data_IF_603082693266
#
_entry.id   IF_603082693266
#
_cell.length_a   1.000
_cell.length_b   1.000
_cell.length_c   1.000
_cell.angle_alpha   90.00
_cell.angle_beta   90.00
_cell.angle_gamma   90.00
#
_symmetry.space_group_name_H-M   'P 1'
#
loop_
_entity.id
_entity.type
_entity.pdbx_description
1 polymer ?
#
# COMPACT_ATOMS: atom_id res chain seq x y z
N UNK A 1 -24.17 31.99 64.10
CA UNK A 1 -22.95 31.41 64.04
C UNK A 1 -22.71 31.07 62.50
N UNK A 2 -22.24 31.58 60.78
CA UNK A 2 -22.73 30.34 60.34
C UNK A 2 -21.47 30.34 59.32
N UNK A 3 -21.55 28.69 59.00
CA UNK A 3 -20.40 27.85 58.25
C UNK A 3 -20.45 27.73 56.95
N UNK A 4 -19.92 28.60 56.22
CA UNK A 4 -19.81 28.26 54.82
C UNK A 4 -18.86 27.72 54.89
N UNK A 5 -19.19 26.35 53.90
CA UNK A 5 -18.58 25.61 53.58
C UNK A 5 -17.85 25.67 51.77
N UNK A 6 -16.98 25.61 51.71
CA UNK A 6 -16.29 26.07 50.47
C UNK A 6 -16.56 24.93 49.11
N UNK A 7 -17.23 24.37 48.06
CA UNK A 7 -17.52 23.96 47.44
C UNK A 7 -16.55 24.03 46.28
N UNK A 8 -15.41 22.83 46.56
CA UNK A 8 -14.51 22.92 45.78
C UNK A 8 -14.84 22.04 44.41
N UNK A 9 -15.63 22.83 43.09
CA UNK A 9 -15.24 22.17 41.77
C UNK A 9 -14.33 21.99 41.33
N UNK A 10 -14.47 20.49 41.35
CA UNK A 10 -13.08 19.77 40.73
C UNK A 10 -13.65 19.87 39.10
N UNK A 11 -12.77 20.65 38.33
CA UNK A 11 -12.71 20.41 36.57
C UNK A 11 -12.21 19.47 36.49
N UNK A 12 -13.09 18.39 36.53
CA UNK A 12 -12.32 17.01 35.31
C UNK A 12 -11.84 17.52 34.13
N UNK A 13 -10.96 17.54 33.76
CA UNK A 13 -10.01 17.68 32.68
C UNK A 13 -10.70 16.39 32.15
N UNK A 14 -11.36 16.44 31.05
CA UNK A 14 -11.21 15.25 29.83
C UNK A 14 -10.03 15.39 28.83
N UNK A 15 -8.86 14.58 29.37
CA UNK A 15 -7.89 14.73 27.94
C UNK A 15 -8.54 13.04 27.47
N UNK A 16 -9.14 13.57 26.59
CA UNK A 16 -9.67 12.48 25.30
C UNK A 16 -8.37 12.16 25.16
N UNK A 17 -8.63 10.02 25.26
CA UNK A 17 -7.47 9.31 24.81
C UNK A 17 -7.35 9.93 22.93
N UNK A 18 -6.79 10.29 22.71
CA UNK A 18 -6.53 10.38 21.32
C UNK A 18 -6.39 8.81 20.26
N UNK A 19 -7.73 8.67 19.48
CA UNK A 19 -7.54 7.54 18.60
C UNK A 19 -6.06 7.12 18.19
N UNK A 20 -6.35 6.22 18.27
CA UNK A 20 -4.71 5.65 17.59
C UNK A 20 -4.88 4.75 15.97
N UNK A 21 -4.14 4.68 15.39
CA UNK A 21 -4.59 4.15 13.96
C UNK A 21 -5.16 2.87 13.86
N UNK A 22 -5.64 2.35 13.64
CA UNK A 22 -6.43 0.95 13.69
C UNK A 22 -7.51 0.52 14.67
N UNK A 23 -7.86 1.68 15.61
CA UNK A 23 -8.78 1.64 16.28
C UNK A 23 -9.94 1.95 16.27
N UNK A 24 -11.04 1.18 16.92
CA UNK A 24 -12.22 1.30 16.00
C UNK A 24 -13.19 1.96 16.36
N UNK A 25 -14.10 2.41 14.93
CA UNK A 25 -15.15 3.60 15.17
C UNK A 25 -15.81 3.15 14.31
N UNK A 26 -17.73 4.18 14.23
CA UNK A 26 -18.38 4.34 13.60
C UNK A 26 -18.30 5.75 12.24
N UNK A 27 -18.16 6.15 13.11
CA UNK A 27 -17.81 7.75 12.15
C UNK A 27 -16.58 8.34 12.27
N UNK A 28 -15.89 9.64 11.72
CA UNK A 28 -14.87 9.87 11.63
C UNK A 28 -14.81 10.90 12.92
N UNK A 29 -15.63 11.57 13.62
CA UNK A 29 -15.33 12.32 14.77
C UNK A 29 -14.71 11.39 16.24
N UNK A 30 -15.39 9.79 16.05
CA UNK A 30 -14.68 8.99 16.81
C UNK A 30 -12.92 9.13 16.89
N UNK A 31 -12.67 9.07 15.74
CA UNK A 31 -11.32 8.84 15.31
C UNK A 31 -10.45 10.53 15.44
N UNK A 32 -11.00 11.91 15.30
CA UNK A 32 -10.04 13.10 15.51
C UNK A 32 -11.38 14.05 14.85
N UNK A 33 -12.02 14.78 16.30
CA UNK A 33 -12.75 16.11 16.38
C UNK A 33 -11.86 17.12 14.80
N UNK A 34 -10.44 17.18 15.10
CA UNK A 34 -9.61 18.35 14.50
C UNK A 34 -9.85 17.54 12.81
N UNK A 35 -10.26 16.39 12.18
CA UNK A 35 -10.28 15.60 11.13
C UNK A 35 -8.66 14.95 10.90
N UNK A 36 -8.01 15.42 11.80
CA UNK A 36 -6.37 14.35 11.64
C UNK A 36 -6.74 13.17 10.85
N UNK A 37 -7.84 12.62 11.35
CA UNK A 37 -8.03 11.00 11.47
C UNK A 37 -9.61 10.70 10.53
N UNK A 38 -9.78 10.00 9.78
CA UNK A 38 -10.86 9.14 9.16
C UNK A 38 -11.70 8.36 10.30
N UNK A 39 -12.58 7.77 9.80
CA UNK A 39 -13.14 6.27 10.10
C UNK A 39 -13.50 5.58 8.92
N UNK A 40 -12.36 4.99 8.30
CA UNK A 40 -12.40 3.77 7.32
C UNK A 40 -13.69 2.82 7.57
N UNK A 41 -14.65 3.16 6.80
CA UNK A 41 -15.82 1.49 6.91
C UNK A 41 -15.74 0.64 5.86
N UNK A 42 -14.54 0.31 5.10
CA UNK A 42 -14.58 -0.46 3.72
C UNK A 42 -14.88 -1.87 4.32
N UNK A 43 -14.67 -2.41 5.64
CA UNK A 43 -14.16 -3.41 6.22
C UNK A 43 -15.11 -3.80 7.07
N UNK A 44 -16.56 -2.51 7.40
CA UNK A 44 -17.41 -3.05 8.16
C UNK A 44 -18.70 -3.78 7.54
N UNK A 45 -18.60 -3.93 6.06
CA UNK A 45 -19.17 -5.00 5.26
C UNK A 45 -18.84 -6.18 4.44
N UNK A 46 -19.12 -6.77 4.34
CA UNK A 46 -18.38 -8.27 3.71
C UNK A 46 -19.09 -7.80 2.01
N UNK A 47 -18.38 -9.31 1.25
CA UNK A 47 -18.49 -8.93 0.07
C UNK A 47 -19.66 -9.05 -0.61
N UNK A 48 -20.40 -9.76 0.69
CA UNK A 48 -22.30 -9.87 0.04
C UNK A 48 -23.25 -8.90 0.38
N UNK A 49 -22.53 -7.47 0.96
CA UNK A 49 -22.95 -6.68 1.33
C UNK A 49 -23.82 -6.38 3.19
N UNK A 50 -23.14 -7.52 3.51
CA UNK A 50 -24.04 -7.51 5.21
C UNK A 50 -22.67 -6.94 6.61
N UNK A 51 -22.95 -6.26 7.53
CA UNK A 51 -22.00 -6.76 8.22
C UNK A 51 -21.49 -7.13 8.82
N UNK A 52 -20.01 -7.28 9.01
CA UNK A 52 -18.99 -7.81 9.47
C UNK A 52 -18.97 -8.19 11.01
N UNK A 53 -18.90 -9.07 11.85
CA UNK A 53 -19.33 -9.52 13.17
C UNK A 53 -18.32 -8.85 13.85
N UNK A 54 -17.07 -8.25 13.53
CA UNK A 54 -16.47 -7.50 13.83
C UNK A 54 -16.91 -5.51 13.94
N UNK A 55 -17.66 -5.58 12.91
CA UNK A 55 -18.86 -4.59 13.10
C UNK A 55 -18.30 -2.81 13.15
N UNK A 56 -16.77 -2.58 12.77
CA UNK A 56 -16.40 -1.16 13.22
C UNK A 56 -15.44 -1.17 12.47
N UNK A 57 -15.62 0.26 11.81
CA UNK A 57 -14.15 0.79 11.01
C UNK A 57 -13.18 1.23 11.32
N UNK A 58 -12.44 1.41 11.32
CA UNK A 58 -11.08 1.63 11.70
C UNK A 58 -10.49 3.41 11.39
N UNK A 59 -9.79 3.65 12.73
CA UNK A 59 -9.09 5.50 12.27
C UNK A 59 -8.01 4.79 11.43
N UNK A 60 -8.06 5.72 10.29
CA UNK A 60 -6.83 5.72 9.14
C UNK A 60 -6.62 7.17 9.05
N UNK A 61 -5.55 7.59 8.85
CA UNK A 61 -5.11 8.71 7.40
C UNK A 61 -5.05 8.11 5.89
N UNK A 62 -5.82 8.54 5.39
CA UNK A 62 -5.72 8.36 3.89
C UNK A 62 -4.97 9.61 3.10
N UNK A 63 -4.47 9.18 1.67
CA UNK A 63 -3.84 9.63 0.81
C UNK A 63 -2.28 9.95 1.59
N UNK A 64 -1.68 8.98 2.74
CA UNK A 64 -0.68 9.29 3.74
C UNK A 64 0.55 9.04 2.07
N UNK A 65 1.70 9.31 2.00
CA UNK A 65 3.09 9.14 1.76
C UNK A 65 4.17 8.61 2.71
N UNK A 66 5.16 8.40 2.68
CA UNK A 66 6.12 7.41 3.66
C UNK A 66 6.24 8.27 4.62
N UNK A 67 5.94 9.14 4.85
CA UNK A 67 6.65 9.76 6.53
C UNK A 67 5.41 10.30 7.13
N UNK A 68 3.97 10.22 6.45
CA UNK A 68 3.08 11.32 7.29
C UNK A 68 2.61 10.31 8.11
N UNK A 69 2.34 8.74 8.01
CA UNK A 69 1.44 7.86 9.02
C UNK A 69 2.57 8.37 10.38
N UNK A 70 1.51 8.40 11.39
CA UNK A 70 2.09 8.22 13.08
C UNK A 70 2.97 7.27 13.38
N UNK A 71 3.93 6.85 14.16
CA UNK A 71 5.01 6.27 14.91
C UNK A 71 4.45 5.15 15.03
N UNK A 72 3.07 4.77 15.18
CA UNK A 72 2.60 3.06 15.22
C UNK A 72 1.69 2.50 14.12
N UNK A 73 1.75 3.21 12.79
CA UNK A 73 1.43 2.77 11.34
C UNK A 73 2.74 2.90 10.49
N UNK A 74 1.92 2.60 9.22
CA UNK A 74 2.57 2.22 7.75
C UNK A 74 2.34 2.46 6.84
N UNK A 75 2.52 3.47 6.04
CA UNK A 75 1.61 4.11 4.74
C UNK A 75 1.82 2.86 3.86
N UNK A 76 0.43 2.45 3.15
CA UNK A 76 0.88 1.57 2.39
C UNK A 76 -0.73 1.67 1.11
N UNK A 77 0.22 0.85 -0.06
CA UNK A 77 -0.82 0.94 -1.00
C UNK A 77 -1.43 -0.10 -1.27
N UNK A 78 -2.86 0.18 -1.50
CA UNK A 78 -3.84 -0.81 -2.08
C UNK A 78 -4.12 -0.89 -3.44
N UNK A 79 -4.28 -1.98 -4.31
CA UNK A 79 -4.64 -2.23 -5.62
C UNK A 79 -5.67 -2.71 -5.66
N UNK A 80 -6.61 -2.35 -6.29
CA UNK A 80 -8.02 -2.86 -6.67
C UNK A 80 -7.76 -4.39 -7.07
N UNK A 81 -8.32 -5.18 -6.55
CA UNK A 81 -8.30 -7.24 -7.41
C UNK A 81 -9.54 -7.07 -8.65
N UNK A 82 -9.72 -6.27 -9.21
CA UNK A 82 -10.93 -6.19 -10.56
C UNK A 82 -9.80 -5.84 -11.40
N UNK A 83 -8.38 -5.51 -11.21
CA UNK A 83 -7.78 -4.46 -12.10
C UNK A 83 -6.19 -5.54 -12.59
N UNK A 84 -6.54 -6.98 -12.37
CA UNK A 84 -5.33 -7.79 -11.99
C UNK A 84 -5.55 -8.68 -13.88
N UNK A 85 -5.70 -8.12 -14.78
CA UNK A 85 -5.78 -8.98 -16.02
C UNK A 85 -5.26 -8.97 -16.74
N UNK A 86 -3.50 -8.57 -16.80
CA UNK A 86 -2.61 -8.67 -17.55
C UNK A 86 -1.22 -9.17 -17.10
N UNK A 87 -0.92 -10.67 -17.75
CA UNK A 87 0.25 -10.81 -17.12
C UNK A 87 1.50 -9.53 -17.28
N UNK A 88 2.73 -9.71 -16.68
CA UNK A 88 3.85 -8.86 -17.14
C UNK A 88 4.84 -9.69 -16.36
N UNK A 89 6.21 -9.13 -16.74
CA UNK A 89 7.29 -9.57 -15.71
C UNK A 89 7.94 -8.30 -15.02
N UNK A 90 7.76 -8.32 -13.92
CA UNK A 90 8.11 -7.34 -12.93
C UNK A 90 9.91 -7.03 -12.84
N UNK A 91 10.54 -7.77 -13.38
CA UNK A 91 12.30 -7.61 -13.42
C UNK A 91 12.31 -6.91 -14.78
N UNK A 92 11.33 -7.01 -15.78
CA UNK A 92 11.65 -6.20 -17.31
C UNK A 92 10.83 -4.92 -17.53
N UNK A 93 9.45 -4.96 -16.90
CA UNK A 93 8.71 -4.30 -17.38
C UNK A 93 8.97 -3.05 -17.04
N UNK A 94 8.98 -1.97 -17.77
CA UNK A 94 9.24 -0.93 -17.89
C UNK A 94 11.07 -0.48 -17.93
N UNK A 95 11.77 -1.67 -18.10
CA UNK A 95 12.85 -1.94 -18.01
C UNK A 95 13.95 -2.43 -18.61
N UNK A 96 14.67 -1.31 -18.99
CA UNK A 96 15.69 -1.69 -19.77
C UNK A 96 17.22 -2.63 -18.75
N UNK A 97 17.59 -4.14 -19.39
CA UNK A 97 17.65 -4.56 -18.65
C UNK A 97 19.27 -5.09 -19.59
N UNK A 98 20.29 -5.08 -18.70
CA UNK A 98 21.60 -5.25 -19.37
C UNK A 98 21.92 -6.85 -20.04
N UNK A 99 22.49 -7.14 -21.04
CA UNK A 99 22.80 -8.57 -21.45
C UNK A 99 24.05 -8.34 -20.83
N UNK A 100 24.50 -10.02 -20.47
CA UNK A 100 25.35 -10.49 -19.84
C UNK A 100 26.79 -10.58 -20.78
N UNK A 101 26.59 -10.59 -21.95
CA UNK A 101 27.37 -11.28 -23.09
C UNK A 101 27.33 -9.94 -23.89
N UNK A 102 28.71 -9.70 -24.52
CA UNK A 102 29.22 -8.68 -25.51
C UNK A 102 27.92 -9.50 -26.62
N UNK A 103 27.03 -8.45 -26.72
CA UNK A 103 26.54 -8.44 -28.20
C UNK A 103 27.55 -8.17 -29.13
N UNK A 104 27.86 -8.38 -30.27
CA UNK A 104 28.84 -8.47 -31.26
C UNK A 104 28.08 -7.24 -32.28
N UNK A 105 28.78 -6.01 -32.96
CA UNK A 105 27.99 -5.10 -34.01
C UNK A 105 27.47 -5.88 -35.19
N UNK A 106 27.63 -7.16 -35.19
CA UNK A 106 27.32 -8.13 -36.78
C UNK A 106 25.73 -8.86 -36.00
N UNK A 107 25.71 -8.61 -34.50
CA UNK A 107 24.59 -10.13 -34.03
C UNK A 107 23.56 -9.55 -33.62
N UNK A 108 23.04 -7.91 -33.45
CA UNK A 108 21.79 -7.04 -33.84
C UNK A 108 21.48 -7.38 -35.53
N UNK A 109 20.94 -8.19 -36.07
CA UNK A 109 19.95 -8.29 -37.19
C UNK A 109 19.15 -7.39 -37.36
N UNK A 110 19.28 -6.40 -37.98
CA UNK A 110 17.79 -5.34 -38.25
C UNK A 110 16.41 -6.05 -38.27
N UNK A 111 15.34 -6.22 -37.61
CA UNK A 111 14.42 -6.80 -37.47
C UNK A 111 13.43 -7.35 -39.12
N UNK A 112 14.58 -8.43 -39.55
CA UNK A 112 13.02 -8.50 -40.56
C UNK A 112 13.30 -10.04 -40.98
N UNK A 113 13.12 -10.88 -40.07
CA UNK A 113 12.66 -11.67 -39.99
C UNK A 113 12.00 -12.27 -39.04
N UNK A 114 10.54 -13.53 -40.17
CA UNK A 114 9.22 -13.84 -39.36
C UNK A 114 9.68 -14.85 -38.16
N UNK A 115 10.38 -14.46 -36.98
CA UNK A 115 10.34 -14.70 -35.83
C UNK A 115 9.38 -14.78 -34.59
N UNK A 116 8.82 -15.48 -33.80
CA UNK A 116 8.34 -14.88 -32.38
C UNK A 116 9.11 -13.41 -32.12
N UNK A 117 8.39 -12.29 -31.98
CA UNK A 117 9.05 -11.36 -31.63
C UNK A 117 9.78 -11.31 -30.82
N UNK A 118 11.65 -11.73 -30.53
CA UNK A 118 12.51 -11.11 -29.67
C UNK A 118 12.72 -9.78 -29.63
N UNK A 119 12.27 -8.90 -28.16
CA UNK A 119 12.84 -7.97 -27.19
C UNK A 119 13.71 -7.32 -28.24
N UNK A 120 13.73 -6.27 -29.24
CA UNK A 120 14.61 -4.97 -29.60
C UNK A 120 16.09 -5.10 -29.02
N UNK A 121 17.16 -5.50 -29.35
CA UNK A 121 18.61 -5.22 -28.96
C UNK A 121 18.39 -4.09 -29.07
N UNK A 122 18.90 -3.29 -27.55
CA UNK A 122 18.85 -1.66 -27.86
C UNK A 122 20.81 -1.17 -26.96
N UNK A 123 20.93 -0.30 -27.52
CA UNK A 123 22.42 -0.17 -27.00
C UNK A 123 21.90 1.33 -25.97
N UNK A 124 22.18 1.25 -24.88
CA UNK A 124 22.22 2.26 -23.67
C UNK A 124 23.16 3.27 -23.87
N UNK A 125 23.24 4.58 -23.55
CA UNK A 125 23.75 5.61 -23.52
C UNK A 125 25.58 5.56 -22.90
N UNK A 126 25.74 4.48 -22.56
CA UNK A 126 27.08 3.74 -21.87
C UNK A 126 27.73 3.18 -23.66
N UNK A 127 27.15 2.50 -24.49
CA UNK A 127 27.17 2.04 -25.14
C UNK A 127 27.41 0.15 -25.08
N UNK A 128 26.69 -0.22 -24.10
CA UNK A 128 26.10 -1.15 -23.43
C UNK A 128 24.97 -1.88 -24.27
N UNK A 129 24.82 -3.26 -24.50
CA UNK A 129 23.68 -3.88 -25.08
C UNK A 129 22.73 -4.25 -23.87
N UNK A 130 21.72 -4.24 -24.45
CA UNK A 130 20.53 -3.94 -23.22
C UNK A 130 18.98 -4.75 -24.20
N UNK A 131 18.21 -5.57 -23.29
CA UNK A 131 16.94 -5.76 -23.97
C UNK A 131 16.13 -4.29 -23.27
N UNK A 132 15.35 -4.35 -25.10
CA UNK A 132 14.09 -3.15 -24.37
C UNK A 132 13.45 -3.56 -23.32
N UNK A 133 12.27 -2.51 -23.07
CA UNK A 133 11.82 -3.00 -22.24
C UNK A 133 10.36 -4.07 -22.33
N UNK A 134 10.24 -4.50 -21.40
CA UNK A 134 8.31 -5.57 -21.95
C UNK A 134 7.80 -3.92 -21.55
N UNK A 135 6.96 -4.11 -22.23
CA UNK A 135 5.93 -2.44 -22.02
C UNK A 135 4.68 -3.44 -22.20
N UNK A 136 4.10 -4.84 -21.14
CA UNK A 136 3.11 -5.43 -21.19
C UNK A 136 2.03 -4.93 -20.80
N UNK A 137 2.47 -3.82 -19.24
CA UNK A 137 1.04 -2.91 -18.88
C UNK A 137 0.85 -1.46 -19.60
N UNK A 138 -0.26 -1.22 -19.28
CA UNK A 138 -0.85 0.25 -20.19
C UNK A 138 0.32 1.20 -19.33
N UNK A 139 0.60 2.58 -19.50
CA UNK A 139 1.11 3.48 -19.32
C UNK A 139 0.84 3.99 -17.68
N UNK A 140 -0.34 3.93 -17.28
CA UNK A 140 -1.27 4.54 -15.99
C UNK A 140 -1.07 3.11 -14.90
N UNK A 141 -0.33 1.92 -15.34
CA UNK A 141 -0.66 0.89 -14.48
C UNK A 141 0.79 0.27 -14.39
N UNK A 142 1.09 -0.12 -13.34
CA UNK A 142 2.33 -0.80 -12.72
C UNK A 142 2.38 -2.25 -12.40
N UNK A 143 3.50 -3.06 -12.88
CA UNK A 143 3.76 -4.57 -12.72
C UNK A 143 3.94 -4.94 -11.61
N UNK A 144 3.07 -5.19 -10.56
CA UNK A 144 2.99 -6.11 -9.38
C UNK A 144 4.39 -7.36 -9.34
N UNK A 145 4.70 -7.52 -8.07
CA UNK A 145 5.59 -8.80 -8.00
C UNK A 145 5.17 -9.74 -7.86
N UNK A 146 3.34 -9.97 -8.06
CA UNK A 146 2.87 -11.19 -8.26
C UNK A 146 2.80 -11.58 -10.20
N UNK A 147 3.68 -10.64 -10.97
CA UNK A 147 3.44 -10.71 -12.42
C UNK A 147 2.15 -10.27 -12.72
N UNK A 148 1.58 -9.09 -12.21
CA UNK A 148 0.29 -8.75 -12.88
C UNK A 148 0.28 -7.18 -12.85
N UNK A 149 -0.29 -6.90 -14.10
CA UNK A 149 -0.50 -4.91 -13.68
C UNK A 149 -1.38 -4.91 -13.18
N UNK A 150 -0.98 -3.80 -12.54
CA UNK A 150 -1.94 -2.87 -11.92
C UNK A 150 -2.59 -1.21 -11.50
N UNK A 151 -3.83 -1.05 -12.04
CA UNK A 151 -3.99 0.35 -12.35
C UNK A 151 -3.53 1.12 -11.49
N UNK A 152 -2.53 2.13 -11.15
CA UNK A 152 -1.57 3.04 -10.35
C UNK A 152 -2.76 4.27 -10.09
N UNK A 153 -3.73 5.33 -10.47
CA UNK A 153 -4.67 6.01 -10.36
C UNK A 153 -5.74 5.62 -10.01
N UNK A 154 -6.41 3.90 -9.56
CA UNK A 154 -7.38 3.60 -8.79
C UNK A 154 -6.67 3.06 -7.39
N UNK A 155 -5.34 3.02 -7.28
CA UNK A 155 -4.62 2.49 -5.91
C UNK A 155 -4.77 3.63 -4.74
N UNK A 156 -5.18 2.75 -3.77
CA UNK A 156 -5.29 3.79 -2.28
C UNK A 156 -4.17 4.23 -1.65
N UNK A 157 -3.60 5.06 -0.83
CA UNK A 157 -2.93 4.75 0.19
C UNK A 157 -3.39 5.41 1.45
N UNK A 158 -3.30 4.59 2.35
CA UNK A 158 -4.11 4.57 3.73
C UNK A 158 -2.79 4.53 4.87
N UNK A 159 -2.42 4.94 5.90
CA UNK A 159 -2.09 4.70 7.38
C UNK A 159 -2.47 3.27 8.03
N UNK A 160 -1.59 2.13 7.86
CA UNK A 160 -1.92 0.91 8.52
C UNK A 160 -1.96 0.62 10.25
N UNK A 161 -2.19 -0.10 10.23
CA UNK A 161 -1.25 -0.61 11.88
C UNK A 161 -0.12 -1.59 12.09
N UNK A 162 0.96 -0.97 12.42
CA UNK A 162 2.35 -1.99 12.33
C UNK A 162 1.88 -3.04 13.20
N UNK A 163 2.40 -4.37 13.22
CA UNK A 163 2.40 -5.54 14.04
C UNK A 163 3.71 -6.50 13.98
N UNK A 164 3.64 -7.14 15.26
CA UNK A 164 4.69 -8.18 14.76
C UNK A 164 3.97 -9.30 14.83
N UNK A 165 3.06 -9.85 15.47
CA UNK A 165 1.68 -10.93 15.41
C UNK A 165 0.08 -10.62 15.31
N UNK A 166 -0.35 -11.67 15.14
CA UNK A 166 -1.88 -11.10 15.21
C UNK A 166 -2.45 -10.73 16.25
N UNK A 167 -1.84 -11.21 17.59
CA UNK A 167 -2.38 -10.69 18.86
C UNK A 167 -1.95 -9.12 19.44
N UNK A 168 -1.27 -8.34 18.35
CA UNK A 168 -1.31 -6.81 18.39
C UNK A 168 -2.37 -6.53 17.83
N UNK A 169 -2.78 -6.78 16.71
CA UNK A 169 -4.25 -6.67 16.26
C UNK A 169 -5.32 -6.29 16.88
N UNK A 170 -6.53 -5.87 16.36
CA UNK A 170 -7.89 -5.60 17.10
C UNK A 170 -8.58 -7.10 16.66
N UNK A 171 -9.42 -7.48 17.65
CA UNK A 171 -10.24 -8.54 17.09
C UNK A 171 -10.54 -8.60 16.15
N UNK A 172 -10.82 -9.05 14.90
CA UNK A 172 -11.20 -9.92 13.16
C UNK A 172 -10.00 -9.20 12.76
N UNK A 173 -8.96 -9.09 13.11
CA UNK A 173 -7.84 -8.85 12.42
C UNK A 173 -6.64 -10.00 12.49
N UNK A 174 -5.50 -9.89 11.56
CA UNK A 174 -4.24 -10.44 11.58
C UNK A 174 -3.16 -9.55 10.85
N UNK A 175 -2.28 -10.58 11.37
CA UNK A 175 -1.03 -9.22 11.01
C UNK A 175 -0.11 -10.32 9.81
N UNK A 176 -0.41 -9.03 9.21
CA UNK A 176 0.63 -10.07 7.63
C UNK A 176 1.40 -9.17 7.06
N UNK A 177 2.16 -9.58 6.36
CA UNK A 177 3.43 -9.07 5.67
C UNK A 177 2.52 -8.28 4.12
N UNK A 178 3.03 -6.89 3.75
CA UNK A 178 2.86 -6.31 2.69
C UNK A 178 4.13 -6.72 1.32
N UNK A 179 3.76 -6.39 0.55
CA UNK A 179 4.44 -7.24 -0.38
C UNK A 179 3.36 -8.23 -1.09
N UNK A 180 2.57 -8.27 -1.04
CA UNK A 180 1.64 -9.57 -1.73
C UNK A 180 0.13 -8.95 -1.61
N UNK A 181 -1.04 -9.52 -2.24
CA UNK A 181 -2.73 -9.30 -2.54
C UNK A 181 -2.74 -8.04 -2.29
N UNK A 182 -1.90 -7.38 -3.65
CA UNK A 182 -2.12 -6.07 -3.80
C UNK A 182 -1.99 -4.85 -2.91
N UNK A 183 -1.69 -5.19 -1.16
CA UNK A 183 -1.17 -4.48 -0.13
C UNK A 183 0.20 -4.55 -0.15
N UNK A 184 0.96 -3.12 -0.54
CA UNK A 184 2.45 -2.97 -0.62
C UNK A 184 2.68 -1.85 0.18
N UNK A 185 4.08 -1.97 0.54
CA UNK A 185 4.72 -0.42 1.71
C UNK A 185 4.48 0.48 0.32
N UNK A 186 4.29 1.89 0.91
CA UNK A 186 4.11 3.28 -0.04
C UNK A 186 5.63 3.21 -0.60
N UNK A 187 5.85 3.45 -1.97
CA UNK A 187 7.42 3.89 -2.24
C UNK A 187 7.96 4.49 -1.73
N UNK A 188 9.32 4.38 -1.24
CA UNK A 188 10.17 6.06 -0.76
C UNK A 188 10.95 5.94 -2.01
N UNK A 189 10.62 7.94 -2.24
CA UNK A 189 10.83 8.04 -3.51
C UNK A 189 12.42 8.28 -2.80
N UNK A 190 13.28 8.58 -2.08
CA UNK A 190 14.53 8.51 -1.71
C UNK A 190 15.33 7.24 -2.18
N UNK A 191 14.48 6.15 -1.91
CA UNK A 191 14.81 4.50 -1.85
C UNK A 191 13.86 3.88 -2.65
N UNK A 192 13.61 3.62 -4.48
CA UNK A 192 12.29 3.45 -4.96
C UNK A 192 12.77 1.64 -4.87
N UNK A 193 14.13 1.50 -4.77
CA UNK A 193 14.27 -0.15 -4.63
C UNK A 193 14.61 -0.81 -3.28
N UNK A 194 14.39 -0.07 -1.91
CA UNK A 194 14.20 -1.09 -0.68
C UNK A 194 13.30 -1.64 -0.55
N UNK A 195 13.56 -2.90 -0.49
CA UNK A 195 12.76 -3.96 -0.05
C UNK A 195 12.24 -3.60 1.35
N UNK A 196 11.02 -3.02 2.15
CA UNK A 196 10.41 -2.96 3.17
C UNK A 196 9.80 -3.85 3.25
N UNK A 197 10.15 -4.78 4.27
CA UNK A 197 9.33 -5.92 4.90
C UNK A 197 8.24 -5.52 6.45
N UNK A 198 7.38 -4.60 6.13
CA UNK A 198 6.49 -4.17 7.17
C UNK A 198 5.41 -5.36 7.15
N UNK A 199 4.90 -5.07 8.14
CA UNK A 199 3.30 -5.93 8.83
C UNK A 199 2.75 -5.13 9.43
N UNK A 200 1.68 -5.35 8.41
CA UNK A 200 0.19 -4.31 9.10
C UNK A 200 -0.59 -5.27 9.44
N UNK A 201 -1.51 -4.96 10.44
CA UNK A 201 -3.34 -5.05 10.73
C UNK A 201 -4.02 -4.94 9.63
N UNK A 202 -4.43 -6.22 8.87
CA UNK A 202 -5.95 -6.40 7.85
C UNK A 202 -6.57 -6.91 8.76
N UNK A 203 -8.00 -6.61 8.24
CA UNK A 203 -9.26 -7.91 8.80
C UNK A 203 -8.96 -8.81 7.51
N UNK A 204 -9.41 -10.10 8.46
CA UNK A 204 -9.31 -11.09 8.05
C UNK A 204 -10.37 -11.53 6.73
N UNK A 205 -9.86 -12.09 5.92
CA UNK A 205 -10.67 -12.39 4.99
C UNK A 205 -11.43 -13.67 5.16
N UNK A 206 -12.76 -13.60 4.86
CA UNK A 206 -13.39 -14.33 4.80
C UNK A 206 -13.86 -15.37 4.05
#
# INVERSE_FOLDING_TARGET
MSRLAPAVLALLVLAGCKAKIGDPCQVSTNCSLTGTRICDLSHRIDGNGNPTPSGSGECTVESCGVDNCPKEAECVKVYGSDFLTVACDPEREDRVVARPQSCGVDECPDADTDGPELPECLTDDDGQCVFAPLDECNPNEVCLPEGLCADEITARTSCRRRCKKDGDCRSGYECVSTGARGIYPAPDPDHPGDPRDVKICVPKSF
#
